data_IF_719801718044
#
_entry.id   IF_719801718044
#
_cell.length_a   1.000
_cell.length_b   1.000
_cell.length_c   1.000
_cell.angle_alpha   90.00
_cell.angle_beta   90.00
_cell.angle_gamma   90.00
#
_symmetry.space_group_name_H-M   'P 1'
#
loop_
_entity.id
_entity.type
_entity.pdbx_description
1 polymer ?
#
# COMPACT_ATOMS: atom_id res chain seq x y z
N UNK A 1 18.37 22.35 -4.89
CA UNK A 1 18.04 20.96 -4.62
C UNK A 1 17.68 20.80 -3.82
N UNK A 2 16.33 20.98 -2.93
CA UNK A 2 15.51 20.71 -1.93
C UNK A 2 15.73 19.07 -2.04
N UNK A 3 16.77 18.71 -0.71
CA UNK A 3 16.68 17.49 -0.41
C UNK A 3 15.25 16.77 0.30
N UNK A 4 14.82 15.62 -0.70
CA UNK A 4 13.25 15.19 -0.37
C UNK A 4 13.18 14.47 0.87
N UNK A 5 12.81 14.38 2.19
CA UNK A 5 12.84 13.90 2.86
C UNK A 5 11.97 12.62 2.70
N UNK A 6 12.56 11.61 3.18
CA UNK A 6 12.23 9.82 2.72
C UNK A 6 11.64 9.01 3.85
N UNK A 7 11.05 8.12 3.61
CA UNK A 7 11.40 6.72 4.45
C UNK A 7 11.87 5.47 3.27
N UNK A 8 12.90 5.28 3.39
CA UNK A 8 13.50 3.83 2.76
C UNK A 8 13.02 2.60 3.67
N UNK A 9 12.48 1.95 2.92
CA UNK A 9 11.20 0.42 3.43
C UNK A 9 12.62 -0.82 2.98
N UNK A 10 12.69 -1.51 3.61
CA UNK A 10 13.31 -2.87 3.26
C UNK A 10 12.80 -3.95 3.28
N UNK A 11 12.85 -5.16 2.07
CA UNK A 11 12.13 -6.71 2.80
C UNK A 11 12.74 -7.81 3.63
N UNK A 12 12.52 -8.50 4.67
CA UNK A 12 12.98 -8.88 5.35
C UNK A 12 14.52 -9.57 4.70
N UNK A 13 15.05 -10.12 3.82
CA UNK A 13 16.40 -10.07 3.16
C UNK A 13 17.19 -8.65 3.06
N UNK A 14 16.82 -7.71 3.73
CA UNK A 14 17.29 -6.20 3.75
C UNK A 14 17.36 -5.83 2.28
N UNK A 15 16.87 -6.58 0.99
CA UNK A 15 16.55 -5.55 -0.33
C UNK A 15 15.47 -4.50 -0.24
N UNK A 16 16.04 -3.40 -1.06
CA UNK A 16 15.29 -2.33 -1.14
C UNK A 16 14.03 -2.80 -1.64
N UNK A 17 12.89 -2.14 -1.39
CA UNK A 17 11.59 -2.29 -1.99
C UNK A 17 11.31 -0.63 -2.36
N UNK A 18 10.77 0.47 -1.60
CA UNK A 18 10.63 1.44 -2.12
C UNK A 18 11.17 2.85 -1.07
N UNK A 19 11.02 3.77 -1.85
CA UNK A 19 11.39 4.50 -0.69
C UNK A 19 9.61 5.86 -1.68
N UNK A 20 9.55 6.18 0.10
CA UNK A 20 8.36 7.24 0.52
C UNK A 20 8.53 8.36 1.07
N UNK A 21 8.36 9.72 -0.07
CA UNK A 21 8.43 10.98 0.93
C UNK A 21 7.74 10.99 2.42
N UNK A 22 8.29 11.98 3.32
CA UNK A 22 7.23 11.98 4.69
C UNK A 22 5.40 12.23 4.32
N UNK A 23 5.20 13.18 3.04
CA UNK A 23 4.05 13.60 3.45
C UNK A 23 3.28 12.33 2.60
N UNK A 24 3.60 11.82 1.68
CA UNK A 24 3.05 10.52 0.77
C UNK A 24 3.08 9.33 1.86
N UNK A 25 3.96 9.22 2.73
CA UNK A 25 3.50 8.13 3.89
C UNK A 25 2.63 8.79 5.12
N UNK A 26 2.62 9.96 5.33
CA UNK A 26 1.31 10.45 6.07
C UNK A 26 0.12 9.68 5.29
N UNK A 27 0.39 10.61 4.32
CA UNK A 27 -0.91 10.01 3.44
C UNK A 27 -2.04 8.81 3.82
N UNK A 28 -0.92 8.01 2.89
CA UNK A 28 -0.40 6.41 2.95
C UNK A 28 -1.47 5.99 4.46
N UNK A 29 -1.13 6.19 5.39
CA UNK A 29 -1.39 5.74 6.73
C UNK A 29 -3.21 6.50 6.79
N UNK A 30 -2.76 7.66 6.60
CA UNK A 30 -4.30 8.39 6.98
C UNK A 30 -5.51 8.14 6.34
N UNK A 31 -5.27 6.97 5.31
CA UNK A 31 -6.53 6.44 4.37
C UNK A 31 -7.25 5.12 5.14
N UNK A 32 -6.49 4.83 6.03
CA UNK A 32 -6.50 3.25 6.87
C UNK A 32 -7.53 3.66 7.71
N UNK A 33 -8.89 2.90 7.90
CA UNK A 33 -9.63 2.68 9.27
C UNK A 33 -8.60 1.85 10.52
N UNK A 34 -7.98 2.41 10.75
CA UNK A 34 -7.49 1.98 11.75
C UNK A 34 -7.54 2.65 13.48
N UNK A 35 -7.53 1.99 14.99
CA UNK A 35 -7.85 3.04 15.95
C UNK A 35 -6.53 4.86 16.12
N UNK A 36 -7.65 5.52 16.21
CA UNK A 36 -7.03 6.56 16.10
C UNK A 36 -5.72 6.57 16.97
N UNK A 37 -5.75 5.56 18.32
CA UNK A 37 -4.01 5.65 18.80
C UNK A 37 -3.21 5.46 17.92
N UNK A 38 -3.61 3.91 17.31
CA UNK A 38 -2.61 3.53 16.46
C UNK A 38 -2.06 4.70 15.20
N UNK A 39 -3.25 5.07 14.55
CA UNK A 39 -2.99 6.55 13.52
C UNK A 39 -1.71 7.65 14.19
N UNK A 40 -2.17 7.60 14.92
CA UNK A 40 -1.22 8.51 16.16
C UNK A 40 0.20 8.68 16.34
N UNK A 41 -0.05 7.37 16.78
CA UNK A 41 1.31 7.01 17.02
C UNK A 41 2.32 6.84 15.80
N UNK A 42 1.78 6.06 14.64
CA UNK A 42 2.39 6.31 13.27
C UNK A 42 2.74 7.51 12.90
N UNK A 43 1.90 8.42 12.65
CA UNK A 43 2.21 10.02 12.46
C UNK A 43 3.09 11.13 13.65
N UNK A 44 2.92 10.65 14.38
CA UNK A 44 4.08 10.72 15.34
C UNK A 44 5.34 10.45 14.88
N UNK A 45 5.42 9.19 14.88
CA UNK A 45 6.95 8.34 14.12
C UNK A 45 7.31 9.31 13.02
N UNK A 46 6.87 9.48 12.01
CA UNK A 46 6.73 9.95 10.74
C UNK A 46 7.03 11.42 11.18
N UNK A 47 6.96 12.06 11.59
CA UNK A 47 7.00 13.42 12.21
C UNK A 47 8.54 13.96 12.69
N UNK A 48 8.55 12.42 13.32
CA UNK A 48 9.61 12.80 14.22
C UNK A 48 11.05 12.53 13.15
N UNK A 49 10.78 12.23 11.69
CA UNK A 49 12.02 12.34 11.07
C UNK A 49 13.57 11.38 11.87
N UNK A 50 12.57 10.41 12.10
CA UNK A 50 13.41 9.26 12.66
C UNK A 50 13.48 7.46 12.39
N UNK A 51 13.91 6.98 12.36
CA UNK A 51 13.75 5.56 11.99
C UNK A 51 12.79 4.97 12.95
N UNK A 52 12.32 4.10 12.50
CA UNK A 52 10.74 3.44 13.72
C UNK A 52 10.64 1.76 13.04
N UNK A 53 10.31 1.19 14.11
CA UNK A 53 9.35 0.39 13.58
C UNK A 53 8.11 0.11 13.86
N UNK A 54 7.15 -0.65 12.99
CA UNK A 54 6.06 -0.70 13.10
C UNK A 54 6.01 -2.44 13.69
N UNK A 55 5.63 -2.93 14.92
CA UNK A 55 5.56 -4.40 15.73
C UNK A 55 4.19 -4.88 15.15
N UNK A 56 4.70 -6.56 15.14
CA UNK A 56 3.55 -7.57 14.33
C UNK A 56 2.30 -7.13 14.85
N UNK A 57 1.72 -6.67 16.05
CA UNK A 57 0.56 -6.36 16.57
C UNK A 57 -0.17 -5.19 15.66
N UNK A 58 0.87 -4.14 15.40
CA UNK A 58 0.21 -2.81 14.54
C UNK A 58 0.43 -3.27 12.96
N UNK A 59 1.12 -4.40 12.69
CA UNK A 59 0.86 -4.61 11.02
C UNK A 59 -0.06 -5.87 10.96
N UNK A 60 -0.49 -6.70 11.60
CA UNK A 60 -1.52 -7.26 11.69
C UNK A 60 -2.91 -6.35 11.70
N UNK A 61 -2.71 -5.63 12.53
CA UNK A 61 -4.35 -4.15 12.70
C UNK A 61 -3.89 -3.41 10.94
N UNK A 62 -2.98 -3.10 10.55
CA UNK A 62 -3.20 -2.62 9.48
C UNK A 62 -3.21 -3.27 8.21
N UNK A 63 -2.76 -5.19 8.47
CA UNK A 63 -3.23 -6.10 7.13
C UNK A 63 -4.44 -5.85 7.07
N UNK A 64 -5.54 -6.33 8.19
CA UNK A 64 -6.97 -5.75 8.63
C UNK A 64 -7.67 -4.79 7.51
N UNK A 65 -7.14 -3.51 7.82
CA UNK A 65 -7.37 -2.21 7.51
C UNK A 65 -7.03 -1.97 5.72
N UNK A 66 -5.99 -2.48 5.52
CA UNK A 66 -6.02 -2.53 4.07
C UNK A 66 -6.68 -3.30 3.30
N UNK A 67 -7.10 -4.70 3.88
CA UNK A 67 -7.75 -5.90 2.99
C UNK A 67 -9.55 -5.08 2.82
N UNK A 68 -9.91 -4.20 4.05
CA UNK A 68 -10.81 -3.79 4.21
C UNK A 68 -11.11 -2.48 3.14
N UNK A 69 -10.04 -1.83 2.98
CA UNK A 69 -9.97 -0.77 2.10
C UNK A 69 -9.82 -1.00 0.31
N UNK A 70 -9.14 -2.44 0.19
CA UNK A 70 -9.18 -2.90 -0.82
C UNK A 70 -10.87 -3.41 -1.11
N UNK A 71 -11.60 -3.55 -0.22
CA UNK A 71 -12.70 -4.11 -0.40
C UNK A 71 -13.75 -3.10 -0.53
N UNK A 72 -13.46 -1.35 -0.44
CA UNK A 72 -14.21 -0.27 -0.35
C UNK A 72 -14.02 -0.01 -1.75
N UNK A 73 -12.30 0.14 -2.50
CA UNK A 73 -12.32 -0.03 -3.69
C UNK A 73 -12.93 -0.76 -4.69
N UNK A 74 -12.91 -1.89 -4.74
CA UNK A 74 -13.46 -2.58 -5.47
C UNK A 74 -14.82 -2.52 -5.29
N UNK A 75 -15.90 -2.52 -4.10
CA UNK A 75 -17.21 -2.18 -4.09
C UNK A 75 -17.40 -0.20 -4.89
N UNK A 76 -16.36 0.16 -5.04
CA UNK A 76 -16.55 1.98 -5.47
C UNK A 76 -17.83 2.07 -6.86
N UNK A 77 -18.56 2.73 -7.17
CA UNK A 77 -19.41 2.99 -8.39
C UNK A 77 -18.44 3.54 -9.65
N UNK A 78 -17.25 3.63 -9.64
CA UNK A 78 -16.29 4.67 -10.61
C UNK A 78 -14.97 3.78 -10.58
N UNK A 79 -15.03 2.44 -9.70
CA UNK A 79 -14.25 1.39 -10.33
C UNK A 79 -14.89 0.41 -11.22
N UNK A 80 -14.22 0.41 -12.60
CA UNK A 80 -14.17 -0.27 -13.79
C UNK A 80 -13.85 -2.09 -13.67
N UNK A 81 -14.29 -3.00 -12.83
CA UNK A 81 -13.52 -4.15 -12.89
C UNK A 81 -12.92 -5.01 -13.78
N UNK A 82 -13.48 -5.03 -15.00
CA UNK A 82 -13.67 -5.55 -16.07
C UNK A 82 -13.33 -4.97 -17.16
N UNK A 83 -13.29 -3.79 -17.44
CA UNK A 83 -12.70 -2.69 -18.56
C UNK A 83 -13.27 -3.49 -19.92
N UNK A 84 -14.17 -3.81 -19.84
CA UNK A 84 -14.35 -4.99 -21.04
C UNK A 84 -14.47 -4.75 -22.55
N UNK A 85 -14.76 -3.46 -23.05
CA UNK A 85 -15.09 -2.46 -24.00
C UNK A 85 -13.14 -2.36 -24.26
N UNK A 86 -12.29 -1.55 -23.19
CA UNK A 86 -11.12 -1.91 -23.55
C UNK A 86 -10.05 -3.08 -23.18
N UNK A 87 -10.10 -3.93 -22.43
CA UNK A 87 -9.88 -5.30 -23.65
C UNK A 87 -9.82 -5.74 -24.40
N UNK A 88 -11.26 -5.38 -25.33
CA UNK A 88 -11.28 -5.84 -26.66
C UNK A 88 -10.36 -5.02 -27.43
N UNK A 89 -10.38 -3.68 -27.21
CA UNK A 89 -9.88 -3.10 -28.37
C UNK A 89 -8.38 -2.74 -27.95
N UNK A 90 -7.70 -2.83 -26.88
CA UNK A 90 -6.49 -3.16 -26.82
C UNK A 90 -6.24 -4.08 -25.69
N UNK A 91 -5.99 -5.45 -25.59
CA UNK A 91 -6.52 -6.52 -25.00
C UNK A 91 -4.79 -6.67 -24.37
N UNK A 92 -3.36 -6.63 -24.90
CA UNK A 92 -2.03 -6.59 -24.30
C UNK A 92 -1.85 -5.20 -23.51
N UNK A 93 -2.92 -4.37 -23.67
CA UNK A 93 -2.42 -3.18 -22.37
C UNK A 93 -3.24 -3.16 -21.29
N UNK A 94 -4.85 -3.77 -21.61
CA UNK A 94 -5.84 -4.04 -20.81
C UNK A 94 -5.70 -5.37 -20.03
N UNK A 95 -4.95 -5.85 -20.18
CA UNK A 95 -4.66 -7.59 -19.14
C UNK A 95 -3.58 -7.60 -18.59
N UNK A 96 -2.62 -6.69 -18.80
CA UNK A 96 -1.34 -6.93 -18.38
C UNK A 96 -1.45 -7.41 -16.37
N UNK A 97 -2.07 -6.26 -15.78
CA UNK A 97 -2.09 -6.69 -14.21
C UNK A 97 -3.02 -7.13 -13.84
N UNK A 98 -3.07 -8.76 -13.54
CA UNK A 98 -4.34 -8.93 -13.05
C UNK A 98 -4.33 -8.90 -11.28
N UNK A 99 -5.13 -8.57 -11.11
CA UNK A 99 -4.97 -8.70 -10.04
C UNK A 99 -6.59 -9.53 -8.65
N UNK A 100 -5.64 -10.69 -8.27
CA UNK A 100 -7.07 -11.51 -7.66
C UNK A 100 -7.47 -10.95 -6.38
N UNK A 101 -8.57 -10.82 -6.18
CA UNK A 101 -9.57 -10.56 -4.76
C UNK A 101 -10.61 -11.23 -4.48
N UNK A 102 -10.46 -12.15 -3.38
CA UNK A 102 -11.47 -13.56 -2.80
C UNK A 102 -12.33 -13.55 -4.28
N UNK A 103 -11.41 -14.20 -5.35
CA UNK A 103 -11.77 -15.36 -6.07
C UNK A 103 -12.35 -14.92 -7.58
N UNK A 104 -11.93 -13.38 -7.58
CA UNK A 104 -12.14 -12.58 -8.64
C UNK A 104 -10.89 -11.79 -9.28
N UNK A 105 -10.98 -11.92 -10.70
CA UNK A 105 -9.93 -11.02 -11.58
C UNK A 105 -9.99 -10.39 -11.62
N UNK A 106 -9.54 -9.34 -11.49
CA UNK A 106 -9.32 -7.91 -11.71
C UNK A 106 -8.27 -7.14 -12.78
N UNK A 107 -8.69 -6.31 -13.68
CA UNK A 107 -7.46 -6.36 -14.33
C UNK A 107 -7.38 -4.65 -13.95
N UNK A 108 -5.62 -4.18 -13.61
CA UNK A 108 -5.40 -2.65 -13.37
C UNK A 108 -5.22 -2.29 -14.13
N UNK A 109 -5.19 -0.96 -14.36
CA UNK A 109 -4.33 0.27 -14.96
C UNK A 109 -4.35 1.02 -14.66
N UNK A 110 -3.04 0.98 -13.71
CA UNK A 110 -1.99 1.87 -12.46
C UNK A 110 -2.50 3.42 -13.13
N UNK A 111 -1.63 3.35 -14.30
CA UNK A 111 -0.92 5.01 -15.00
C UNK A 111 -1.87 5.58 -15.32
N UNK A 112 -3.31 5.31 -15.14
CA UNK A 112 -4.44 6.42 -15.55
C UNK A 112 -5.43 6.10 -14.93
N UNK A 113 -6.02 5.28 -13.99
CA UNK A 113 -7.25 5.15 -13.07
C UNK A 113 -6.87 5.19 -11.58
N UNK A 114 -7.22 6.60 -10.85
CA UNK A 114 -6.66 6.66 -9.63
C UNK A 114 -6.87 5.30 -8.35
N UNK A 115 -8.31 5.11 -8.97
CA UNK A 115 -8.66 3.39 -8.07
C UNK A 115 -7.95 2.02 -8.11
N UNK A 116 -7.31 1.94 -9.59
CA UNK A 116 -6.76 1.28 -9.88
C UNK A 116 -4.79 1.14 -9.25
N UNK A 117 -4.75 2.63 -9.24
CA UNK A 117 -3.73 2.97 -8.29
C UNK A 117 -3.39 2.40 -7.20
N UNK A 118 -4.26 3.03 -6.55
CA UNK A 118 -4.25 3.05 -5.04
C UNK A 118 -4.62 1.68 -4.57
N UNK A 119 -5.79 0.34 -5.29
CA UNK A 119 -5.46 -0.53 -5.32
C UNK A 119 -3.99 -1.27 -4.96
N UNK A 120 -3.53 -1.16 -6.21
CA UNK A 120 -1.88 -1.86 -6.85
C UNK A 120 -1.19 -1.52 -5.73
N UNK A 121 -0.89 -0.09 -5.30
CA UNK A 121 -0.69 0.36 -4.02
C UNK A 121 -0.58 -0.18 -2.42
N UNK A 122 -1.63 -0.46 -2.13
CA UNK A 122 -2.40 -1.47 -1.22
C UNK A 122 -2.40 -2.57 -1.38
N UNK A 123 -2.27 -3.14 -2.36
CA UNK A 123 -1.96 -4.23 -2.62
C UNK A 123 -0.70 -5.05 -2.02
N UNK A 124 0.57 -4.20 -2.99
CA UNK A 124 1.90 -4.29 -2.57
C UNK A 124 1.90 -3.88 -1.08
N UNK A 125 1.67 -3.06 -0.46
CA UNK A 125 2.19 -2.83 0.94
C UNK A 125 1.47 -4.21 1.53
N UNK A 126 -0.01 -4.81 1.34
CA UNK A 126 -0.86 -6.00 2.09
C UNK A 126 0.31 -7.08 2.17
N UNK A 127 1.13 -7.26 0.47
CA UNK A 127 2.22 -8.58 0.29
C UNK A 127 3.35 -8.35 1.52
N UNK A 128 3.64 -7.21 1.45
CA UNK A 128 4.95 -6.93 2.61
C UNK A 128 4.52 -7.18 4.03
N UNK A 129 3.72 -6.37 4.64
CA UNK A 129 2.88 -6.96 5.73
C UNK A 129 2.93 -8.34 6.42
N UNK A 130 2.22 -9.16 5.08
CA UNK A 130 2.27 -10.40 5.26
C UNK A 130 3.55 -11.34 4.98
N UNK A 131 4.70 -10.70 4.80
CA UNK A 131 5.56 -11.28 4.04
C UNK A 131 6.54 -11.22 5.87
N UNK A 132 6.50 -9.95 6.85
CA UNK A 132 6.88 -9.47 8.12
C UNK A 132 5.84 -10.19 9.02
N UNK A 133 4.70 -10.74 9.15
CA UNK A 133 3.93 -11.04 9.90
C UNK A 133 3.56 -12.63 9.75
N UNK A 134 3.81 -13.16 9.03
CA UNK A 134 3.72 -14.58 8.77
C UNK A 134 5.53 -15.21 9.58
N UNK A 135 6.56 -14.16 9.29
CA UNK A 135 7.77 -14.57 10.33
C UNK A 135 8.06 -13.87 11.76
N UNK A 136 6.56 -13.33 12.42
CA UNK A 136 6.87 -12.40 13.18
C UNK A 136 8.13 -11.37 13.32
N UNK A 137 8.26 -10.79 12.50
CA UNK A 137 8.98 -9.55 12.75
C UNK A 137 8.45 -8.46 12.46
N UNK A 138 9.70 -7.32 13.26
CA UNK A 138 8.96 -5.85 12.96
C UNK A 138 9.22 -5.36 11.56
N UNK A 139 8.43 -4.42 11.33
CA UNK A 139 9.07 -3.77 9.78
C UNK A 139 9.37 -2.46 9.72
N UNK A 140 10.24 -2.41 9.42
CA UNK A 140 11.67 -1.17 9.71
C UNK A 140 11.61 -0.33 8.46
N UNK A 141 11.24 1.00 8.88
CA UNK A 141 11.28 2.52 8.40
C UNK A 141 12.98 3.11 8.74
N UNK A 142 13.60 3.19 7.55
CA UNK A 142 14.58 4.10 7.48
C UNK A 142 14.64 5.41 7.00
N UNK A 143 14.54 6.44 7.81
CA UNK A 143 14.92 7.61 7.32
C UNK A 143 16.10 7.86 6.87
N UNK A 144 15.67 8.85 6.00
CA UNK A 144 16.62 9.76 4.94
C UNK A 144 16.02 10.93 4.39
N UNK A 145 17.19 11.77 4.44
CA UNK A 145 17.57 13.46 4.22
C UNK A 145 18.18 13.54 3.70
#
# INVERSE_FOLDING_TARGET
MFKMKSYLIFNLNNKFISSRNTNLLHDFFTQFNISESLKNSILVRVNAEMNFELSVSELQQLELAASEKIDELVADAKFDPFKERLRRLYPLQYSADPFIWKGLTYYLYIKTNPIDSQISEIRSFLAHIKEFTNQNQPMKYTFKN
#
